data_IF_842661884547
#
_entry.id   IF_842661884547
#
_cell.length_a   1.000
_cell.length_b   1.000
_cell.length_c   1.000
_cell.angle_alpha   90.00
_cell.angle_beta   90.00
_cell.angle_gamma   90.00
#
_symmetry.space_group_name_H-M   'P 1'
#
loop_
_entity.id
_entity.type
_entity.pdbx_description
1 polymer ?
#
# COMPACT_ATOMS: atom_id res chain seq x y z
N UNK A 1 18.61 -15.24 -3.29
CA UNK A 1 18.77 -14.65 -2.06
C UNK A 1 18.34 -12.80 -2.81
N UNK A 2 19.19 -12.50 -3.93
CA UNK A 2 18.61 -11.33 -4.10
C UNK A 2 16.93 -10.46 -3.81
N UNK A 3 16.19 -12.04 -4.58
CA UNK A 3 14.19 -11.32 -4.43
C UNK A 3 13.93 -10.97 -3.65
N UNK A 4 14.28 -11.52 -1.76
CA UNK A 4 14.04 -11.74 -0.66
C UNK A 4 14.23 -10.14 0.43
N UNK A 5 15.46 -9.68 -0.74
CA UNK A 5 16.46 -8.34 -0.05
C UNK A 5 15.26 -7.36 -0.86
N UNK A 6 14.26 -7.47 -2.06
CA UNK A 6 13.57 -6.42 -2.83
C UNK A 6 11.76 -6.66 -2.35
N UNK A 7 11.35 -7.75 -1.13
CA UNK A 7 10.34 -7.52 -0.95
C UNK A 7 10.12 -6.35 -0.05
N UNK A 8 11.09 -6.07 0.84
CA UNK A 8 10.79 -4.93 2.39
C UNK A 8 10.24 -3.54 1.65
N UNK A 9 11.74 -3.08 0.34
CA UNK A 9 11.41 -2.17 -0.23
C UNK A 9 10.05 -1.81 -1.31
N UNK A 10 9.20 -3.00 -1.43
CA UNK A 10 8.36 -3.42 -2.30
C UNK A 10 6.93 -3.07 -1.29
N UNK A 11 6.96 -3.15 -0.43
CA UNK A 11 5.96 -3.28 0.50
C UNK A 11 6.33 -1.75 1.52
N UNK A 12 7.36 -1.22 1.63
CA UNK A 12 7.10 -0.26 1.81
C UNK A 12 6.76 1.57 0.54
N UNK A 13 7.47 1.02 -0.20
CA UNK A 13 6.98 1.89 -1.23
C UNK A 13 5.52 1.46 -1.70
N UNK A 14 5.02 0.56 -2.23
CA UNK A 14 3.12 0.07 -2.32
C UNK A 14 2.63 0.84 -1.07
N UNK A 15 2.75 0.50 0.33
CA UNK A 15 2.75 1.49 1.88
C UNK A 15 2.40 3.23 1.39
N UNK A 16 3.56 3.45 1.30
CA UNK A 16 3.58 4.83 1.72
C UNK A 16 2.47 5.59 0.23
N UNK A 17 3.03 4.93 -1.01
CA UNK A 17 1.79 5.52 -1.73
C UNK A 17 -0.11 5.20 -1.67
N UNK A 18 -0.15 4.12 -0.76
CA UNK A 18 -1.65 3.71 -0.42
C UNK A 18 -1.73 4.77 0.72
N UNK A 19 -0.49 5.54 1.42
CA UNK A 19 -0.99 6.10 2.52
C UNK A 19 -0.78 7.70 1.95
N UNK A 20 -0.40 8.47 1.23
CA UNK A 20 -0.11 9.80 0.55
C UNK A 20 -1.11 9.71 -0.38
N UNK A 21 -1.15 8.95 -1.67
CA UNK A 21 -2.02 8.87 -2.81
C UNK A 21 -3.25 8.05 -2.54
N UNK A 22 -4.17 7.73 -1.41
CA UNK A 22 -5.66 6.62 -1.45
C UNK A 22 -6.14 6.57 -2.72
N UNK A 23 -6.80 7.85 -3.11
CA UNK A 23 -6.98 8.17 -4.50
C UNK A 23 -6.71 7.45 -6.14
N UNK A 24 -5.52 7.49 -5.87
CA UNK A 24 -4.38 6.63 -7.42
C UNK A 24 -4.44 5.35 -6.51
N UNK A 25 -4.15 5.07 -5.91
CA UNK A 25 -3.59 3.82 -5.17
C UNK A 25 -5.47 2.66 -5.31
N UNK A 26 -6.41 3.70 -4.86
CA UNK A 26 -7.55 2.71 -4.90
C UNK A 26 -8.15 2.77 -6.86
N UNK A 27 -7.30 3.60 -7.38
CA UNK A 27 -7.50 3.65 -8.76
C UNK A 27 -7.22 2.49 -9.46
N UNK A 28 -5.99 2.52 -9.26
CA UNK A 28 -4.92 0.97 -9.48
C UNK A 28 -5.63 -0.49 -9.01
N UNK A 29 -5.96 -0.33 -7.76
CA UNK A 29 -6.45 -1.79 -7.24
C UNK A 29 -8.10 -2.03 -7.59
N UNK A 30 -9.12 -0.92 -7.78
CA UNK A 30 -10.54 -1.01 -7.85
C UNK A 30 -10.89 -0.07 -8.82
N UNK A 31 -10.18 0.84 -9.24
CA UNK A 31 -10.87 1.69 -10.45
C UNK A 31 -10.98 1.10 -11.58
N UNK A 32 -10.84 -0.21 -12.26
CA UNK A 32 -11.29 -0.83 -12.87
C UNK A 32 -12.40 -1.50 -12.90
N UNK A 33 -13.03 -1.58 -11.42
CA UNK A 33 -14.32 -2.13 -11.09
C UNK A 33 -15.22 -1.38 -10.43
N UNK A 34 -14.62 0.23 -10.63
CA UNK A 34 -15.68 1.31 -9.87
C UNK A 34 -15.47 2.47 -10.88
N UNK A 35 -15.33 2.32 -12.17
CA UNK A 35 -14.81 3.39 -13.18
C UNK A 35 -15.53 4.92 -13.29
N UNK A 36 -16.55 5.47 -12.40
CA UNK A 36 -17.48 6.64 -12.23
C UNK A 36 -17.92 6.61 -10.49
N UNK A 37 -17.74 6.02 -9.72
CA UNK A 37 -18.21 5.65 -8.62
C UNK A 37 -16.84 6.44 -7.64
N UNK A 38 -17.18 7.71 -7.09
CA UNK A 38 -15.90 8.31 -6.28
C UNK A 38 -15.35 7.45 -5.02
N UNK A 39 -14.38 7.74 -4.76
CA UNK A 39 -14.39 6.56 -3.75
C UNK A 39 -14.70 6.80 -2.28
N UNK A 40 -15.66 6.74 -2.05
CA UNK A 40 -16.30 7.11 -0.45
C UNK A 40 -15.05 7.11 0.73
N UNK A 41 -15.59 8.11 1.28
CA UNK A 41 -14.52 8.94 2.80
C UNK A 41 -14.39 7.00 3.42
N UNK A 42 -14.87 5.81 3.36
CA UNK A 42 -14.35 4.36 4.44
C UNK A 42 -13.15 4.12 3.57
N UNK A 43 -13.57 4.03 1.52
CA UNK A 43 -12.71 3.42 1.28
C UNK A 43 -10.77 4.49 1.00
N UNK A 44 -11.16 5.67 1.04
CA UNK A 44 -9.93 6.32 1.39
C UNK A 44 -9.15 6.02 2.55
N UNK A 45 -9.86 6.00 4.06
CA UNK A 45 -9.27 5.91 4.98
C UNK A 45 -8.80 4.51 5.21
N UNK A 46 -9.20 3.08 4.63
CA UNK A 46 -9.26 1.83 4.71
C UNK A 46 -7.66 2.04 3.75
N UNK A 47 -7.40 2.36 2.27
CA UNK A 47 -6.45 2.42 1.73
C UNK A 47 -5.39 3.44 2.70
N UNK A 48 -5.30 3.97 3.28
CA UNK A 48 -4.59 4.64 4.39
C UNK A 48 -4.29 3.80 5.53
N UNK A 49 -5.09 3.24 5.95
CA UNK A 49 -4.29 2.23 7.22
C UNK A 49 -4.13 1.18 6.44
N UNK A 50 -4.65 0.20 5.13
CA UNK A 50 -3.43 -0.31 4.22
C UNK A 50 -2.46 -0.25 3.96
N UNK A 51 -2.05 1.14 3.35
CA UNK A 51 -0.63 1.49 3.60
C UNK A 51 0.06 1.87 4.87
N UNK A 52 -0.02 2.36 5.45
CA UNK A 52 0.40 2.36 7.11
C UNK A 52 1.24 0.75 7.16
N UNK A 53 -0.16 -0.11 7.48
CA UNK A 53 0.19 -1.51 7.49
C UNK A 53 1.20 -1.97 6.26
N UNK A 54 1.19 -1.99 5.18
CA UNK A 54 2.12 -2.29 4.59
C UNK A 54 3.43 -1.67 4.38
N UNK A 55 3.42 -0.38 5.23
CA UNK A 55 5.19 0.55 6.01
C UNK A 55 5.64 -0.52 6.71
N UNK A 56 4.56 -0.76 7.67
CA UNK A 56 4.99 -1.54 8.97
C UNK A 56 5.31 -2.38 9.02
N UNK A 57 5.01 -3.44 8.17
CA UNK A 57 5.11 -4.96 7.94
C UNK A 57 7.19 -4.83 7.09
N UNK A 58 6.45 -3.88 6.00
CA UNK A 58 7.92 -3.87 5.44
C UNK A 58 9.18 -3.62 5.99
N UNK A 59 9.25 -2.21 7.29
CA UNK A 59 9.66 -2.53 7.97
C UNK A 59 10.34 -3.19 9.01
N UNK A 60 9.54 -4.01 9.58
CA UNK A 60 9.59 -4.82 10.52
C UNK A 60 10.57 -6.26 9.94
N UNK A 61 10.42 -6.59 8.21
CA UNK A 61 10.98 -7.47 7.58
C UNK A 61 12.17 -6.89 7.58
N UNK A 62 12.51 -5.79 7.18
CA UNK A 62 13.66 -4.90 6.86
C UNK A 62 14.73 -5.35 8.13
N UNK A 63 14.02 -5.81 9.86
CA UNK A 63 15.21 -5.84 10.80
C UNK A 63 14.51 -7.14 11.22
N UNK A 64 13.70 -8.06 10.44
CA UNK A 64 13.71 -9.37 10.77
C UNK A 64 15.07 -10.01 10.62
N UNK A 65 15.11 -10.08 9.32
CA UNK A 65 16.09 -10.90 8.67
C UNK A 65 18.07 -10.21 9.03
N UNK A 66 17.89 -9.11 10.22
CA UNK A 66 19.17 -8.68 10.86
C UNK A 66 19.69 -9.61 11.65
#
# INVERSE_FOLDING_TARGET
MILLQIVPFLFIGIGLLSLFFPQKALFWNAGWRRRDAEPGEAALLMSRIGGLLAVGIGIFLLFADS
#
